data_IF_818484312213
#
_entry.id   IF_818484312213
#
_cell.length_a   1.000
_cell.length_b   1.000
_cell.length_c   1.000
_cell.angle_alpha   90.00
_cell.angle_beta   90.00
_cell.angle_gamma   90.00
#
_symmetry.space_group_name_H-M   'P 1'
#
loop_
_entity.id
_entity.type
_entity.pdbx_description
1 polymer ?
#
# COMPACT_ATOMS: atom_id res chain seq x y z
N UNK A 1 -11.55 -17.75 -35.98
CA UNK A 1 -11.62 -16.07 -35.50
C UNK A 1 -10.82 -15.95 -34.61
N UNK A 2 -9.83 -15.60 -34.40
CA UNK A 2 -8.28 -14.89 -33.96
C UNK A 2 -8.69 -14.20 -32.62
N UNK A 3 -9.59 -14.46 -31.44
CA UNK A 3 -9.20 -13.82 -30.24
C UNK A 3 -7.95 -13.00 -29.83
N UNK A 4 -7.39 -12.08 -29.88
CA UNK A 4 -6.11 -11.78 -29.44
C UNK A 4 -5.93 -11.67 -28.14
N UNK A 5 -5.37 -12.07 -27.14
CA UNK A 5 -4.52 -12.65 -25.62
C UNK A 5 -4.01 -10.62 -25.57
N UNK A 6 -5.23 -10.29 -24.51
CA UNK A 6 -4.76 -8.81 -24.03
C UNK A 6 -3.56 -9.20 -22.97
N UNK A 7 -2.17 -9.02 -23.02
CA UNK A 7 -1.06 -8.86 -22.23
C UNK A 7 -1.42 -8.13 -20.87
N UNK A 8 -2.07 -8.70 -19.91
CA UNK A 8 -1.80 -8.01 -18.41
C UNK A 8 -0.84 -7.42 -18.14
N UNK A 9 -0.67 -6.11 -17.47
CA UNK A 9 0.28 -5.14 -17.41
C UNK A 9 0.96 -5.53 -15.95
N UNK A 10 2.16 -6.44 -15.37
CA UNK A 10 2.73 -6.05 -14.25
C UNK A 10 2.47 -5.21 -13.30
N UNK A 11 1.55 -4.94 -12.60
CA UNK A 11 1.77 -4.23 -11.95
C UNK A 11 1.71 -4.57 -10.21
N UNK A 12 3.13 -4.05 -9.93
CA UNK A 12 3.84 -3.94 -8.93
C UNK A 12 5.48 -4.24 -8.98
N UNK A 13 5.81 -3.73 -10.41
CA UNK A 13 6.78 -2.04 -10.54
C UNK A 13 5.66 -0.83 -10.43
N UNK A 14 5.91 -0.17 -9.03
CA UNK A 14 5.22 1.05 -9.30
C UNK A 14 6.57 1.91 -10.32
N UNK A 15 5.94 1.95 -11.13
CA UNK A 15 7.22 2.42 -12.27
C UNK A 15 5.55 3.14 -12.84
N UNK A 16 5.36 4.36 -12.10
CA UNK A 16 4.46 5.28 -13.09
C UNK A 16 5.46 5.96 -14.36
N UNK A 17 4.46 5.61 -15.61
CA UNK A 17 5.46 5.80 -16.60
C UNK A 17 4.67 6.91 -16.97
N UNK A 18 4.47 8.07 -17.54
CA UNK A 18 5.74 8.26 -18.81
C UNK A 18 5.92 9.79 -18.70
N UNK A 19 7.29 9.70 -19.44
CA UNK A 19 7.93 10.98 -20.32
C UNK A 19 7.06 12.13 -20.76
N UNK A 20 8.10 13.47 -20.86
CA UNK A 20 7.77 14.61 -21.83
C UNK A 20 8.57 15.18 -21.42
N UNK A 21 9.98 15.26 -22.37
CA UNK A 21 10.85 15.74 -22.73
C UNK A 21 10.70 16.92 -23.54
N UNK A 22 11.24 18.47 -23.23
CA UNK A 22 11.62 18.82 -24.30
C UNK A 22 12.63 20.25 -23.77
N UNK A 23 14.07 20.26 -24.04
CA UNK A 23 14.99 21.62 -24.56
C UNK A 23 14.71 22.69 -24.14
N UNK A 24 15.20 23.64 -23.59
CA UNK A 24 15.23 24.83 -24.05
C UNK A 24 16.39 25.51 -23.03
N UNK A 25 17.51 26.17 -23.44
CA UNK A 25 18.87 26.70 -23.17
C UNK A 25 19.12 27.83 -22.33
N UNK A 26 19.67 28.67 -21.60
CA UNK A 26 20.24 29.77 -20.86
C UNK A 26 19.63 30.34 -20.04
N UNK A 27 20.43 31.49 -19.18
CA UNK A 27 21.73 32.04 -18.57
C UNK A 27 21.61 32.01 -17.18
N UNK A 28 22.62 32.13 -16.77
CA UNK A 28 23.43 32.61 -15.73
C UNK A 28 23.19 34.01 -15.84
N UNK A 29 22.40 35.26 -14.59
CA UNK A 29 23.06 36.03 -14.13
C UNK A 29 22.78 36.18 -12.20
N UNK A 30 24.03 37.02 -11.94
CA UNK A 30 24.27 36.55 -10.32
C UNK A 30 23.06 38.30 -9.99
N UNK A 31 22.58 38.51 -9.03
CA UNK A 31 23.39 39.70 -8.67
C UNK A 31 22.69 39.99 -6.87
N UNK A 32 22.97 40.53 -6.50
CA UNK A 32 23.73 40.61 -5.02
C UNK A 32 23.20 41.68 -4.08
N UNK A 33 23.05 41.27 -2.40
CA UNK A 33 22.80 42.56 -1.68
C UNK A 33 21.38 43.04 -0.87
N UNK A 34 21.20 43.20 0.80
CA UNK A 34 22.15 43.25 1.53
C UNK A 34 21.07 43.53 2.42
N UNK A 35 21.07 43.43 3.78
CA UNK A 35 21.13 43.75 5.39
C UNK A 35 19.36 44.53 5.40
N UNK A 36 19.04 44.06 6.56
CA UNK A 36 19.09 44.62 8.08
C UNK A 36 18.03 43.96 9.10
N UNK A 37 18.92 43.99 9.91
CA UNK A 37 18.47 43.32 11.18
C UNK A 37 17.43 44.17 12.03
N UNK A 38 17.04 43.65 12.73
CA UNK A 38 16.37 43.97 14.29
C UNK A 38 16.15 42.91 15.13
N UNK A 39 16.37 43.07 16.41
CA UNK A 39 16.67 42.25 17.52
C UNK A 39 15.20 42.52 18.57
N UNK A 40 14.11 41.78 18.50
CA UNK A 40 13.35 41.62 19.96
C UNK A 40 13.35 40.74 20.76
N UNK A 41 13.99 39.94 21.65
CA UNK A 41 13.56 39.34 22.84
C UNK A 41 11.90 39.99 23.13
N UNK A 42 11.38 38.95 23.29
CA UNK A 42 9.93 39.00 24.40
C UNK A 42 9.41 37.64 24.65
N UNK A 43 9.24 37.09 25.67
CA UNK A 43 8.71 35.41 25.95
C UNK A 43 7.95 34.80 25.76
N UNK A 44 8.34 33.36 25.49
CA UNK A 44 7.98 32.17 26.41
C UNK A 44 6.13 32.82 26.17
N UNK A 45 5.40 31.58 25.52
CA UNK A 45 4.37 30.92 25.35
C UNK A 45 4.58 29.25 24.71
N UNK A 46 4.55 28.54 25.26
CA UNK A 46 5.16 26.84 24.80
C UNK A 46 3.59 26.84 23.80
N UNK A 47 3.57 27.34 22.64
CA UNK A 47 2.95 26.85 21.12
C UNK A 47 3.17 25.48 20.79
N UNK A 48 2.72 24.80 21.33
CA UNK A 48 2.40 23.36 20.41
C UNK A 48 2.51 23.73 19.13
N UNK A 49 3.46 24.22 18.24
CA UNK A 49 3.03 24.63 16.65
C UNK A 49 2.86 22.76 16.03
N UNK A 50 1.56 22.48 16.09
CA UNK A 50 0.64 21.64 15.38
C UNK A 50 0.92 21.98 13.48
N UNK A 51 1.97 21.69 13.12
CA UNK A 51 2.81 21.82 11.50
C UNK A 51 1.41 21.68 11.16
N UNK A 52 0.09 22.07 10.55
CA UNK A 52 -0.80 21.90 9.68
C UNK A 52 -0.38 22.56 8.05
N UNK A 53 -0.65 21.49 7.52
CA UNK A 53 -0.75 21.25 5.96
C UNK A 53 -1.93 21.76 5.78
N UNK A 54 -2.44 22.73 4.76
CA UNK A 54 -3.95 22.93 4.60
C UNK A 54 -4.18 21.41 3.60
N UNK A 55 -4.71 20.48 3.87
CA UNK A 55 -5.20 19.47 2.93
C UNK A 55 -5.68 19.41 1.13
N UNK A 56 -5.96 21.03 1.20
CA UNK A 56 -5.84 21.35 0.05
C UNK A 56 -4.29 20.84 -1.12
N UNK A 57 -3.27 21.44 -0.33
CA UNK A 57 -2.02 21.33 -0.64
C UNK A 57 -1.45 19.91 -1.18
N UNK A 58 -1.89 19.16 -0.47
CA UNK A 58 -1.36 17.76 -0.81
C UNK A 58 -2.16 17.21 -1.93
N UNK A 59 -3.54 17.23 -2.04
CA UNK A 59 -4.48 17.01 -3.02
C UNK A 59 -3.58 16.76 -4.32
N UNK A 60 -3.56 18.63 -4.54
CA UNK A 60 -3.07 19.08 -5.67
C UNK A 60 -1.51 18.55 -6.08
N UNK A 61 -1.02 17.87 -5.75
CA UNK A 61 0.14 17.48 -6.29
C UNK A 61 0.54 16.17 -6.48
N UNK A 62 -0.96 15.58 -6.16
CA UNK A 62 -0.89 13.83 -6.24
C UNK A 62 -1.67 13.87 -8.00
N UNK A 63 -2.22 14.83 -8.52
CA UNK A 63 -2.89 14.78 -9.52
C UNK A 63 -2.02 15.00 -10.91
N UNK A 64 -0.35 14.74 -11.10
CA UNK A 64 0.25 15.17 -11.84
C UNK A 64 0.65 16.63 -12.13
N UNK A 65 -0.61 17.51 -12.08
CA UNK A 65 -0.86 19.12 -12.35
C UNK A 65 0.10 19.89 -11.39
N UNK A 66 0.53 19.72 -10.23
CA UNK A 66 0.57 20.84 -9.30
C UNK A 66 1.45 21.79 -9.39
N UNK A 67 1.29 22.96 -9.42
CA UNK A 67 2.07 24.61 -9.58
C UNK A 67 3.31 24.51 -8.83
N UNK A 68 4.35 24.80 -9.87
CA UNK A 68 5.82 24.87 -8.84
C UNK A 68 6.05 24.92 -7.43
N UNK A 69 4.86 26.38 -7.33
CA UNK A 69 4.76 26.97 -5.79
C UNK A 69 4.59 25.75 -4.84
N UNK A 70 3.89 25.08 -5.35
CA UNK A 70 2.63 24.28 -4.22
C UNK A 70 4.16 23.05 -3.91
N UNK A 71 4.64 21.98 -5.32
CA UNK A 71 5.90 21.20 -4.86
C UNK A 71 6.98 21.99 -4.25
N UNK A 72 7.31 23.32 -3.89
CA UNK A 72 7.93 23.79 -2.95
C UNK A 72 7.36 23.75 -1.81
N UNK A 73 6.24 23.99 -1.61
CA UNK A 73 5.50 24.25 -0.24
C UNK A 73 5.79 22.88 0.34
N UNK A 74 5.32 21.31 -0.28
CA UNK A 74 5.57 19.90 0.11
C UNK A 74 7.20 19.63 0.35
N UNK A 75 7.75 20.08 -0.31
CA UNK A 75 9.93 19.99 -0.20
C UNK A 75 9.75 20.36 1.45
N UNK A 76 8.69 21.88 1.55
CA UNK A 76 9.26 22.48 2.58
C UNK A 76 8.60 21.92 3.99
N UNK A 77 7.45 21.19 3.75
CA UNK A 77 6.53 20.66 4.82
C UNK A 77 7.41 18.83 5.16
N UNK A 78 7.84 18.24 3.94
CA UNK A 78 8.55 17.14 4.65
C UNK A 78 9.54 17.53 5.03
N UNK A 79 10.76 18.47 4.64
CA UNK A 79 11.76 18.81 5.44
C UNK A 79 11.46 18.89 7.11
N UNK A 80 10.10 19.66 7.49
CA UNK A 80 9.30 20.06 8.63
C UNK A 80 9.51 18.38 9.38
N UNK A 81 8.52 17.88 8.49
CA UNK A 81 8.11 16.60 9.12
C UNK A 81 10.15 15.60 10.11
N UNK A 82 10.67 15.65 8.63
CA UNK A 82 11.97 14.99 8.75
C UNK A 82 12.65 15.73 10.06
N UNK A 83 12.62 17.23 10.23
CA UNK A 83 13.34 17.87 11.30
C UNK A 83 12.63 17.44 12.87
N UNK A 84 11.12 17.09 12.95
CA UNK A 84 10.32 17.13 13.68
C UNK A 84 10.12 15.96 14.18
N UNK A 85 10.17 14.81 13.14
CA UNK A 85 10.59 13.17 14.19
C UNK A 85 11.63 12.43 14.17
N UNK A 86 12.90 13.59 13.82
CA UNK A 86 14.21 13.68 14.15
C UNK A 86 14.72 13.92 15.35
N UNK A 87 13.50 14.83 15.81
CA UNK A 87 13.59 15.48 17.66
C UNK A 87 12.25 14.62 18.53
N UNK A 88 11.47 13.71 18.06
CA UNK A 88 10.94 13.73 19.02
C UNK A 88 9.78 12.74 17.58
N UNK A 89 9.40 11.56 17.71
CA UNK A 89 8.94 10.64 17.32
C UNK A 89 7.14 10.53 17.98
N UNK A 90 6.28 10.72 17.32
CA UNK A 90 4.89 10.50 17.49
C UNK A 90 4.52 8.82 17.79
N UNK A 91 5.14 8.11 17.65
CA UNK A 91 5.05 6.86 17.68
C UNK A 91 4.67 6.14 16.10
N UNK A 92 4.45 6.43 15.52
CA UNK A 92 4.74 5.76 13.65
C UNK A 92 5.40 6.50 12.88
N UNK A 93 6.10 7.54 13.45
CA UNK A 93 6.78 7.98 12.02
C UNK A 93 8.38 7.93 13.14
N UNK A 94 9.25 7.08 12.77
CA UNK A 94 10.50 7.13 13.26
C UNK A 94 11.82 7.47 12.61
N UNK A 95 11.56 7.25 11.13
CA UNK A 95 12.52 6.99 10.77
C UNK A 95 12.81 7.63 8.82
N UNK A 96 13.02 8.36 8.52
CA UNK A 96 13.05 9.06 7.01
C UNK A 96 13.86 8.21 6.45
N UNK A 97 14.06 7.75 5.49
CA UNK A 97 14.47 6.80 4.25
C UNK A 97 13.85 7.53 3.09
N UNK A 98 15.04 7.96 2.21
CA UNK A 98 15.45 8.70 0.94
C UNK A 98 14.23 7.79 -0.23
N UNK A 99 14.20 6.53 -0.20
CA UNK A 99 13.77 5.89 -1.30
C UNK A 99 13.56 4.59 -0.35
N UNK A 100 12.66 3.70 -0.69
CA UNK A 100 11.42 2.36 -0.70
C UNK A 100 12.93 1.74 -0.20
N UNK A 101 13.04 1.43 1.04
CA UNK A 101 13.38 -0.11 1.10
C UNK A 101 13.41 -1.36 0.99
N UNK A 102 14.09 -1.93 0.67
CA UNK A 102 13.90 -3.77 -0.16
C UNK A 102 13.24 -4.70 1.27
N UNK A 103 13.49 -4.07 2.81
CA UNK A 103 13.31 -4.56 3.71
C UNK A 103 12.66 -3.29 4.59
N UNK A 104 11.22 -2.94 4.69
CA UNK A 104 10.85 -1.96 5.18
C UNK A 104 10.56 -2.43 6.79
N UNK A 105 10.99 -1.60 7.53
CA UNK A 105 10.79 -1.31 9.26
C UNK A 105 9.83 -0.41 9.62
N UNK A 106 9.34 -0.86 11.03
CA UNK A 106 8.40 -0.55 11.65
C UNK A 106 8.58 1.04 11.81
N UNK A 107 8.09 2.17 11.54
CA UNK A 107 8.21 4.09 11.89
C UNK A 107 9.40 4.18 10.72
N UNK A 108 9.71 2.96 9.57
CA UNK A 108 10.37 3.87 8.85
C UNK A 108 9.22 4.44 7.29
N UNK A 109 9.18 5.71 7.39
CA UNK A 109 8.97 6.61 5.89
C UNK A 109 9.71 7.16 4.95
N UNK A 110 8.57 7.10 3.81
CA UNK A 110 9.18 7.80 2.91
C UNK A 110 8.06 8.96 1.94
N UNK A 111 8.66 9.40 1.43
CA UNK A 111 7.97 10.80 0.64
C UNK A 111 8.13 10.34 -0.65
N UNK A 112 7.25 9.70 -1.21
CA UNK A 112 7.13 9.06 -2.54
C UNK A 112 6.81 10.25 -3.37
N UNK A 113 7.90 11.17 -4.12
CA UNK A 113 8.31 11.91 -5.64
C UNK A 113 8.16 13.27 -4.97
N UNK A 114 7.83 14.47 -6.17
CA UNK A 114 7.85 15.64 -5.14
C UNK A 114 6.08 15.59 -5.74
N UNK A 115 5.59 14.60 -5.55
CA UNK A 115 3.70 14.96 -5.60
C UNK A 115 2.80 14.61 -4.50
N UNK A 116 3.67 14.85 -3.29
CA UNK A 116 2.83 14.83 -2.02
C UNK A 116 2.72 14.01 -1.30
N UNK A 117 3.05 12.18 -1.79
CA UNK A 117 2.30 11.13 -1.05
C UNK A 117 3.70 10.92 0.19
N UNK A 118 3.02 10.71 1.06
CA UNK A 118 4.11 10.53 2.58
C UNK A 118 3.66 9.02 2.70
N UNK A 119 4.22 7.96 3.09
CA UNK A 119 3.90 6.53 3.07
C UNK A 119 4.77 6.22 4.38
N UNK A 120 4.04 5.25 5.46
CA UNK A 120 4.69 4.92 6.50
C UNK A 120 4.48 3.48 6.96
N UNK A 121 5.35 2.38 7.22
CA UNK A 121 5.40 0.93 7.27
C UNK A 121 5.04 1.26 8.87
N UNK A 122 3.86 0.35 9.01
CA UNK A 122 3.16 0.23 10.37
C UNK A 122 3.72 -0.89 11.31
N UNK A 123 4.42 -1.86 10.36
CA UNK A 123 5.23 -3.54 11.28
C UNK A 123 6.06 -3.57 10.14
N UNK A 124 7.22 -4.28 10.82
CA UNK A 124 8.58 -4.99 9.91
C UNK A 124 7.53 -5.86 8.68
N UNK A 125 8.15 -5.77 7.67
CA UNK A 125 8.01 -6.42 6.65
C UNK A 125 8.43 -7.81 6.93
N UNK A 126 7.64 -9.08 6.48
CA UNK A 126 7.63 -10.77 6.96
C UNK A 126 7.53 -11.20 5.81
N UNK A 127 8.63 -12.22 6.02
CA UNK A 127 8.72 -13.24 5.14
C UNK A 127 7.73 -14.71 5.11
N UNK A 128 7.22 -15.20 4.64
CA UNK A 128 6.55 -16.57 4.67
C UNK A 128 6.92 -17.36 4.09
N UNK A 129 7.18 -19.01 5.14
CA UNK A 129 7.88 -19.81 4.45
C UNK A 129 7.56 -20.10 3.13
N UNK A 130 8.46 -20.70 2.34
CA UNK A 130 7.85 -21.40 1.10
C UNK A 130 6.73 -22.89 1.32
N UNK A 131 5.50 -22.44 0.22
CA UNK A 131 4.55 -23.78 0.12
C UNK A 131 4.59 -24.07 -0.57
N UNK A 132 4.04 -25.75 -0.38
CA UNK A 132 3.72 -26.07 -1.67
C UNK A 132 1.89 -26.84 -1.63
N UNK A 133 1.39 -26.26 -2.29
CA UNK A 133 -0.36 -25.91 -2.57
C UNK A 133 -0.27 -27.71 -3.96
N UNK A 134 -0.47 -28.91 -4.01
CA UNK A 134 -1.22 -29.49 -5.27
C UNK A 134 -0.17 -29.37 -6.47
N UNK A 135 1.05 -28.88 -6.68
CA UNK A 135 1.99 -29.56 -7.65
C UNK A 135 2.33 -27.73 -7.90
N UNK A 136 1.71 -26.75 -7.61
CA UNK A 136 2.34 -25.50 -7.39
C UNK A 136 2.97 -25.40 -6.25
N UNK A 137 4.47 -24.52 -6.39
CA UNK A 137 5.13 -23.79 -5.40
C UNK A 137 4.90 -22.54 -5.19
N UNK A 138 4.40 -21.73 -3.69
CA UNK A 138 4.24 -20.29 -3.80
C UNK A 138 5.52 -19.96 -3.21
N UNK A 139 6.35 -19.27 -3.24
CA UNK A 139 7.56 -18.85 -2.64
C UNK A 139 7.99 -17.21 -3.19
N UNK A 140 9.16 -16.75 -2.14
CA UNK A 140 9.43 -15.61 -2.06
C UNK A 140 8.52 -14.60 -1.08
N UNK A 141 7.33 -15.53 -0.56
CA UNK A 141 6.23 -14.88 -0.18
C UNK A 141 6.39 -14.11 0.90
N UNK A 142 6.32 -12.92 0.82
CA UNK A 142 6.30 -11.72 1.97
C UNK A 142 5.66 -10.94 2.08
N UNK A 143 4.67 -10.19 3.26
CA UNK A 143 3.74 -9.30 3.66
C UNK A 143 3.86 -7.88 4.03
N UNK A 144 3.89 -6.84 4.22
CA UNK A 144 4.18 -5.67 5.06
C UNK A 144 2.89 -5.10 5.26
N UNK A 145 2.78 -3.61 6.25
CA UNK A 145 1.35 -2.93 6.61
C UNK A 145 2.37 -1.72 6.18
N UNK A 146 1.81 -0.74 5.63
CA UNK A 146 2.02 0.62 5.13
C UNK A 146 0.78 1.31 5.28
N UNK A 147 0.85 2.57 5.43
CA UNK A 147 -0.35 3.62 5.32
C UNK A 147 -0.03 4.82 4.55
N UNK A 148 -0.42 5.95 3.65
CA UNK A 148 -0.60 6.78 3.04
C UNK A 148 -0.92 7.73 3.92
N UNK A 149 -0.52 8.80 4.55
CA UNK A 149 -0.67 10.14 5.60
C UNK A 149 -1.90 10.71 4.79
N UNK A 150 -1.89 10.68 3.64
CA UNK A 150 -3.06 11.65 2.75
C UNK A 150 -2.80 10.59 1.36
N UNK A 151 -4.11 10.07 1.02
CA UNK A 151 -4.72 9.29 -0.51
C UNK A 151 -5.42 10.39 -1.22
N UNK A 152 -5.28 10.70 -2.72
CA UNK A 152 -6.23 11.03 -3.52
C UNK A 152 -7.34 10.14 -4.01
N UNK A 153 -8.19 9.87 -4.67
CA UNK A 153 -9.32 9.11 -5.13
C UNK A 153 -8.74 8.16 -5.87
N UNK A 154 -7.63 8.70 -6.78
CA UNK A 154 -7.21 7.51 -7.65
C UNK A 154 -5.83 6.76 -7.27
N UNK A 155 -5.79 7.09 -6.21
CA UNK A 155 -4.75 6.17 -5.72
C UNK A 155 -5.39 4.91 -4.88
N UNK A 156 -6.80 5.21 -4.00
CA UNK A 156 -7.51 4.65 -3.66
C UNK A 156 -7.73 3.40 -4.53
N UNK A 157 -8.35 4.38 -5.69
CA UNK A 157 -9.26 3.28 -6.58
C UNK A 157 -7.84 2.35 -7.08
N UNK A 158 -6.55 2.75 -7.30
CA UNK A 158 -5.22 2.14 -7.69
C UNK A 158 -5.30 0.94 -6.81
N UNK A 159 -5.40 0.93 -5.39
CA UNK A 159 -5.43 -0.02 -4.07
C UNK A 159 -6.00 -1.58 -4.04
N UNK A 160 -7.03 -1.67 -5.34
CA UNK A 160 -8.24 -2.89 -5.05
C UNK A 160 -8.95 -2.50 -6.30
N UNK A 161 -9.45 -3.68 -6.62
CA UNK A 161 -10.32 -3.72 -7.91
C UNK A 161 -12.02 -3.84 -7.37
N UNK A 162 -12.75 -2.56 -7.61
CA UNK A 162 -14.07 -2.34 -7.36
C UNK A 162 -14.05 -0.91 -6.66
N UNK A 163 -15.31 -0.77 -6.44
CA UNK A 163 -15.84 0.56 -5.78
C UNK A 163 -15.79 0.29 -4.28
N UNK A 164 -15.28 1.43 -3.27
CA UNK A 164 -15.48 2.16 -2.45
C UNK A 164 -16.51 2.08 -1.26
N UNK A 165 -17.44 2.04 -2.72
CA UNK A 165 -18.83 2.43 -2.71
C UNK A 165 -19.92 1.32 -2.15
N UNK A 166 -19.20 0.35 -2.64
CA UNK A 166 -19.98 -1.17 -2.51
C UNK A 166 -18.74 -1.64 -1.64
N UNK A 167 -17.59 -2.12 -0.85
CA UNK A 167 -17.16 -2.46 -0.31
C UNK A 167 -16.31 -1.51 0.60
N UNK A 168 -15.66 -1.58 1.92
CA UNK A 168 -15.09 -1.39 3.24
C UNK A 168 -13.99 -1.82 3.46
N UNK A 169 -13.05 -0.53 4.25
CA UNK A 169 -12.00 -1.10 4.98
C UNK A 169 -12.27 -2.30 6.05
N UNK A 170 -11.51 -3.08 5.77
CA UNK A 170 -11.90 -4.26 7.23
C UNK A 170 -12.09 -4.31 8.42
N UNK A 171 -11.82 -2.68 9.31
CA UNK A 171 -11.99 -2.15 10.52
C UNK A 171 -12.52 -1.34 10.52
N UNK A 172 -12.71 0.06 9.38
CA UNK A 172 -14.16 0.88 9.37
C UNK A 172 -15.47 0.04 9.65
N UNK A 173 -16.33 0.77 10.15
CA UNK A 173 -17.58 0.87 10.80
C UNK A 173 -18.52 1.14 9.63
N UNK A 174 -20.22 0.81 10.02
CA UNK A 174 -20.54 1.01 8.89
C UNK A 174 -20.79 2.59 8.86
N UNK A 175 -21.05 3.77 7.88
CA UNK A 175 -21.03 4.65 7.66
C UNK A 175 -19.51 5.54 7.70
N UNK A 176 -18.64 4.91 7.72
CA UNK A 176 -17.10 5.61 7.59
C UNK A 176 -17.09 5.45 6.42
N UNK A 177 -17.36 6.50 5.66
CA UNK A 177 -16.59 7.17 4.02
C UNK A 177 -15.09 7.19 4.14
N UNK A 178 -14.68 6.87 2.93
CA UNK A 178 -13.55 7.63 2.52
C UNK A 178 -13.80 8.84 2.28
N UNK A 179 -12.70 9.83 2.72
CA UNK A 179 -12.70 11.05 1.82
C UNK A 179 -11.55 11.36 1.16
N UNK A 180 -11.14 12.12 -0.54
CA UNK A 180 -10.21 12.53 -0.72
C UNK A 180 -9.42 13.83 0.52
N UNK A 181 -7.58 12.64 0.57
CA UNK A 181 -7.03 13.23 1.39
C UNK A 181 -7.01 12.66 3.04
N UNK A 182 -7.52 12.06 3.58
CA UNK A 182 -7.78 10.67 4.69
C UNK A 182 -6.68 10.06 4.59
N UNK A 183 -5.52 9.67 5.42
CA UNK A 183 -4.87 8.88 5.85
C UNK A 183 -5.73 7.40 5.56
N UNK A 184 -5.04 6.09 5.08
CA UNK A 184 -5.34 4.48 4.49
C UNK A 184 -4.54 3.87 4.74
N UNK A 185 -4.62 2.89 5.83
CA UNK A 185 -3.67 1.71 6.00
C UNK A 185 -3.98 0.50 5.30
N UNK A 186 -3.26 -0.31 4.91
CA UNK A 186 -3.18 -1.06 3.84
C UNK A 186 -2.62 -2.35 4.39
N UNK A 187 -2.30 -3.24 3.82
CA UNK A 187 -1.77 -4.55 3.89
C UNK A 187 -1.49 -5.02 2.19
N UNK A 188 -0.10 -5.53 2.37
CA UNK A 188 0.15 -6.08 0.70
C UNK A 188 0.88 -7.74 1.34
N UNK A 189 0.34 -8.69 0.78
CA UNK A 189 1.12 -9.81 0.76
C UNK A 189 1.64 -10.27 -1.22
N UNK A 190 2.93 -10.27 -1.17
CA UNK A 190 3.39 -10.63 -2.67
C UNK A 190 3.64 -11.79 -2.45
N UNK A 191 3.88 -12.86 -3.31
CA UNK A 191 4.42 -13.95 -3.74
C UNK A 191 4.50 -14.07 -5.33
N UNK A 192 5.31 -15.50 -5.58
CA UNK A 192 6.10 -16.06 -6.84
C UNK A 192 5.10 -17.09 -6.82
N UNK A 193 4.96 -18.05 -7.84
CA UNK A 193 4.34 -19.03 -8.14
C UNK A 193 5.42 -20.19 -9.19
N UNK A 194 5.57 -21.29 -8.72
CA UNK A 194 6.17 -22.24 -9.88
C UNK A 194 5.31 -23.40 -9.86
N UNK A 195 5.06 -23.57 -11.28
CA UNK A 195 4.43 -24.74 -11.57
C UNK A 195 5.37 -26.30 -11.36
N UNK A 196 5.03 -26.82 -10.31
CA UNK A 196 6.29 -27.93 -10.43
C UNK A 196 5.51 -29.39 -10.85
N UNK A 197 4.30 -29.29 -11.28
CA UNK A 197 3.62 -30.39 -11.99
C UNK A 197 4.34 -30.68 -13.49
N UNK A 198 3.15 -31.87 -14.18
CA UNK A 198 3.68 -31.51 -16.14
C UNK A 198 1.89 -31.46 -16.54
N UNK A 199 1.36 -30.91 -15.68
CA UNK A 199 0.15 -30.36 -16.09
C UNK A 199 -0.08 -28.98 -15.68
N UNK A 200 -1.28 -27.67 -16.63
CA UNK A 200 -0.69 -26.75 -16.70
C UNK A 200 -2.17 -26.77 -15.23
N UNK A 201 -1.79 -25.73 -14.13
CA UNK A 201 -2.22 -25.46 -12.86
C UNK A 201 -3.06 -23.79 -12.90
N UNK A 202 -3.78 -23.86 -12.44
CA UNK A 202 -4.65 -22.48 -11.83
C UNK A 202 -4.70 -22.11 -10.38
N UNK A 203 -3.40 -21.15 -10.17
CA UNK A 203 -4.13 -20.57 -8.48
C UNK A 203 -5.41 -19.54 -8.31
N UNK A 204 -6.13 -19.98 -7.71
CA UNK A 204 -7.10 -19.52 -7.46
C UNK A 204 -7.49 -18.66 -6.70
N UNK A 205 -5.99 -17.97 -6.18
CA UNK A 205 -5.63 -16.57 -5.47
C UNK A 205 -5.46 -16.80 -4.33
N UNK A 206 -5.14 -15.88 -3.39
CA UNK A 206 -4.94 -15.99 -1.86
C UNK A 206 -5.86 -15.06 -1.56
N UNK A 207 -7.01 -15.07 -1.92
CA UNK A 207 -8.74 -14.96 -1.30
C UNK A 207 -9.54 -15.86 -1.90
N UNK A 208 -9.72 -16.42 -1.05
CA UNK A 208 -10.77 -17.82 -1.27
C UNK A 208 -10.66 -18.50 -0.19
N UNK A 209 -11.86 -19.99 0.33
CA UNK A 209 -11.09 -20.92 0.60
C UNK A 209 -11.71 -22.44 0.03
N UNK A 210 -10.99 -22.98 -0.64
CA UNK A 210 -11.05 -24.10 -0.94
C UNK A 210 -12.06 -25.26 0.14
N UNK A 211 -13.72 -25.16 -0.29
CA UNK A 211 -14.64 -25.84 0.75
C UNK A 211 -15.74 -24.88 1.61
N UNK A 212 -15.42 -23.50 1.50
CA UNK A 212 -16.37 -22.95 2.57
C UNK A 212 -16.52 -21.43 2.20
N UNK A 213 -17.29 -20.73 3.11
CA UNK A 213 -18.28 -19.16 2.63
C UNK A 213 -17.46 -17.89 2.96
N UNK A 214 -16.37 -18.23 3.70
CA UNK A 214 -15.45 -17.00 3.68
C UNK A 214 -13.70 -17.07 3.08
N UNK A 215 -13.41 -15.65 3.35
CA UNK A 215 -12.04 -15.76 2.46
C UNK A 215 -10.72 -14.63 3.92
N UNK A 216 -11.66 -14.16 4.63
CA UNK A 216 -10.94 -13.18 5.48
C UNK A 216 -11.39 -14.11 7.33
N UNK A 217 -10.63 -13.57 8.06
CA UNK A 217 -10.85 -13.93 9.28
C UNK A 217 -10.07 -13.23 10.37
N UNK A 218 -11.10 -12.65 11.92
CA UNK A 218 -10.22 -12.08 12.77
C UNK A 218 -10.08 -12.90 13.93
N UNK A 219 -8.88 -12.75 15.22
CA UNK A 219 -8.91 -13.72 16.19
C UNK A 219 -10.03 -13.65 16.55
N UNK A 220 -10.75 -13.26 17.35
CA UNK A 220 -12.54 -13.10 17.47
C UNK A 220 -13.27 -13.97 16.92
N UNK A 221 -13.36 -13.83 15.80
CA UNK A 221 -13.92 -15.21 15.08
C UNK A 221 -14.77 -14.51 14.40
N UNK A 222 -14.76 -13.16 13.74
CA UNK A 222 -15.69 -12.63 12.78
C UNK A 222 -14.87 -13.47 11.59
N UNK A 223 -15.79 -13.96 10.39
CA UNK A 223 -15.40 -14.18 9.15
C UNK A 223 -16.35 -13.23 8.08
N UNK A 224 -15.67 -12.91 7.24
CA UNK A 224 -15.00 -11.40 6.02
C UNK A 224 -15.23 -12.21 5.12
N UNK A 225 -16.41 -11.89 4.18
CA UNK A 225 -16.31 -12.07 2.65
C UNK A 225 -15.68 -11.28 2.07
N UNK A 226 -14.72 -11.82 0.85
CA UNK A 226 -14.59 -10.62 -0.12
C UNK A 226 -14.78 -9.28 -0.85
N UNK A 227 -16.35 -9.86 -0.56
CA UNK A 227 -17.29 -8.64 -1.11
C UNK A 227 -17.40 -7.74 -0.44
N UNK A 228 -17.32 -8.23 1.10
CA UNK A 228 -17.79 -7.12 2.22
C UNK A 228 -16.05 -6.15 2.28
N UNK A 229 -15.35 -6.33 2.03
CA UNK A 229 -14.41 -5.69 1.58
C UNK A 229 -13.43 -4.79 0.92
N UNK A 230 -12.97 -3.91 1.04
CA UNK A 230 -11.92 -3.35 -0.22
C UNK A 230 -10.72 -4.12 -0.59
N UNK A 231 -10.41 -4.59 -1.63
CA UNK A 231 -9.01 -5.58 -1.78
C UNK A 231 -8.97 -5.69 -3.36
N UNK A 232 -7.49 -6.35 -3.64
CA UNK A 232 -7.18 -6.28 -4.74
C UNK A 232 -6.31 -7.69 -4.66
N UNK A 233 -7.00 -8.77 -5.47
CA UNK A 233 -6.15 -9.67 -5.38
C UNK A 233 -5.48 -10.35 -7.03
N UNK A 234 -4.17 -10.31 -6.86
CA UNK A 234 -3.41 -10.46 -8.67
C UNK A 234 -3.01 -11.36 -8.78
N UNK A 235 -3.27 -12.70 -7.53
CA UNK A 235 -2.95 -13.88 -7.76
C UNK A 235 -4.01 -14.70 -7.94
N UNK A 236 -5.27 -14.11 -7.82
CA UNK A 236 -6.61 -15.13 -8.52
C UNK A 236 -6.39 -15.84 -9.86
N UNK A 237 -7.41 -16.43 -10.06
CA UNK A 237 -6.78 -16.83 -11.69
C UNK A 237 -6.16 -17.10 -12.73
N UNK A 238 -4.75 -17.05 -11.76
CA UNK A 238 -3.26 -17.56 -12.24
C UNK A 238 -3.07 -18.72 -12.72
N UNK A 239 -3.49 -18.72 -14.21
CA UNK A 239 -2.68 -19.90 -15.05
C UNK A 239 -1.22 -20.23 -15.05
N UNK A 240 -0.73 -21.01 -14.74
CA UNK A 240 0.28 -21.61 -14.32
C UNK A 240 0.81 -22.78 -15.48
N UNK A 241 1.64 -22.69 -16.48
CA UNK A 241 2.01 -24.02 -17.36
C UNK A 241 2.98 -24.48 -16.34
N UNK A 242 2.99 -25.97 -17.12
CA UNK A 242 3.79 -27.04 -16.47
C UNK A 242 5.09 -26.53 -16.34
N UNK A 243 6.20 -26.18 -15.25
CA UNK A 243 7.23 -26.28 -15.25
C UNK A 243 7.75 -24.89 -15.17
N UNK A 244 6.48 -23.57 -15.60
CA UNK A 244 6.46 -22.16 -15.43
C UNK A 244 6.73 -21.89 -14.01
N UNK A 245 7.13 -20.12 -13.81
CA UNK A 245 7.18 -19.45 -13.03
C UNK A 245 6.43 -18.10 -13.29
N UNK A 246 5.52 -17.52 -12.69
CA UNK A 246 4.81 -16.70 -12.46
C UNK A 246 5.37 -15.23 -11.31
N UNK A 247 5.91 -14.32 -11.32
CA UNK A 247 6.42 -13.69 -10.53
C UNK A 247 5.87 -12.42 -10.24
N UNK A 248 6.15 -11.80 -8.79
CA UNK A 248 5.69 -10.27 -8.54
C UNK A 248 3.96 -10.47 -8.25
N UNK A 249 3.00 -11.50 -7.72
CA UNK A 249 1.79 -11.07 -7.96
C UNK A 249 1.42 -10.62 -6.23
N UNK A 250 0.24 -10.20 -6.14
CA UNK A 250 -0.36 -9.24 -5.05
C UNK A 250 -1.71 -9.46 -4.37
N UNK A 251 -1.73 -9.68 -3.14
CA UNK A 251 -2.88 -9.36 -2.67
C UNK A 251 -2.65 -8.20 -1.55
N UNK A 252 -3.55 -6.93 -2.11
CA UNK A 252 -3.51 -5.51 -1.73
C UNK A 252 -4.78 -5.78 -0.49
N UNK A 253 -5.14 -5.18 0.67
CA UNK A 253 -5.92 -5.35 1.70
C UNK A 253 -6.13 -4.13 2.30
N UNK A 254 -7.10 -3.17 1.77
CA UNK A 254 -7.40 -1.98 2.68
C UNK A 254 -7.75 -2.07 4.15
N UNK A 255 -7.36 -1.74 5.26
CA UNK A 255 -7.48 -2.48 6.74
C UNK A 255 -7.92 -1.56 7.08
N UNK A 256 -7.88 0.13 7.26
CA UNK A 256 -8.53 0.80 7.46
C UNK A 256 -8.16 2.76 6.95
N UNK A 257 -9.73 3.14 7.21
CA UNK A 257 -9.01 4.60 6.95
C UNK A 257 -9.63 5.77 7.91
N UNK A 258 -9.11 7.24 7.69
CA UNK A 258 -9.31 8.40 8.64
C UNK A 258 -8.88 9.54 8.70
N UNK A 259 -9.00 10.63 8.90
CA UNK A 259 -8.52 12.10 8.68
C UNK A 259 -7.40 11.90 8.76
N UNK A 260 -6.02 11.50 9.88
CA UNK A 260 -5.16 11.20 10.37
C UNK A 260 -4.57 9.88 9.90
N UNK A 261 -3.10 9.38 9.68
CA UNK A 261 -2.35 7.99 9.84
C UNK A 261 -3.38 7.82 11.53
N UNK A 262 -3.04 8.34 12.44
CA UNK A 262 -3.12 7.88 13.86
C UNK A 262 -4.30 7.70 14.15
N UNK A 263 -5.52 8.14 13.63
CA UNK A 263 -7.06 8.01 13.48
C UNK A 263 -7.19 6.59 12.69
N UNK A 264 -6.51 6.27 11.46
CA UNK A 264 -6.88 5.06 10.73
C UNK A 264 -6.14 3.40 11.70
N UNK A 265 -4.87 3.85 12.30
CA UNK A 265 -4.30 2.76 13.14
C UNK A 265 -4.94 2.94 14.39
N UNK A 266 -5.98 3.52 15.29
CA UNK A 266 -6.07 3.19 16.04
C UNK A 266 -7.91 2.56 15.60
N UNK A 267 -8.22 2.94 14.58
CA UNK A 267 -9.24 1.79 14.27
C UNK A 267 -9.04 0.05 14.13
N UNK A 268 -7.82 -0.18 13.55
CA UNK A 268 -7.49 -1.30 13.75
C UNK A 268 -7.26 -2.31 15.09
N UNK A 269 -8.22 -2.76 15.66
CA UNK A 269 -7.97 -3.36 17.21
C UNK A 269 -7.72 -4.75 17.33
N UNK A 270 -7.71 -5.14 16.67
CA UNK A 270 -6.76 -6.33 16.41
C UNK A 270 -5.53 -6.52 15.71
N UNK A 271 -4.33 -8.03 16.14
CA UNK A 271 -2.93 -7.71 15.49
C UNK A 271 -3.13 -8.70 14.20
N UNK A 272 -4.19 -9.41 13.88
CA UNK A 272 -3.79 -10.19 13.36
C UNK A 272 -5.01 -10.02 12.05
N UNK A 273 -5.00 -10.32 11.06
CA UNK A 273 -5.52 -10.48 9.83
C UNK A 273 -5.09 -11.94 9.01
N UNK A 274 -6.44 -13.20 9.29
CA UNK A 274 -5.74 -14.52 8.58
C UNK A 274 -6.99 -14.35 7.59
N UNK A 275 -6.06 -15.06 6.61
CA UNK A 275 -6.19 -14.97 4.58
C UNK A 275 -6.72 -16.53 5.19
N UNK A 276 -7.63 -16.56 4.48
CA UNK A 276 -7.94 -18.12 3.75
C UNK A 276 -7.70 -18.33 2.36
N UNK A 277 -6.78 -19.00 1.71
CA UNK A 277 -6.45 -19.18 0.20
C UNK A 277 -7.56 -20.03 -0.24
N UNK A 278 -7.76 -19.81 -2.09
CA UNK A 278 -8.63 -20.64 -2.15
C UNK A 278 -8.02 -21.85 -3.12
N UNK A 279 -7.03 -21.71 -3.36
CA UNK A 279 -6.37 -23.48 -3.53
C UNK A 279 -5.37 -23.52 -4.61
N UNK A 280 -5.75 -24.34 -5.50
CA UNK A 280 -5.13 -24.53 -7.14
C UNK A 280 -6.23 -25.30 -7.80
N UNK A 281 -6.61 -25.00 -9.09
CA UNK A 281 -7.61 -26.02 -9.86
C UNK A 281 -7.18 -26.11 -11.10
N UNK A 282 -7.50 -27.04 -11.77
CA UNK A 282 -7.31 -27.41 -13.15
C UNK A 282 -8.52 -27.55 -14.00
N UNK A 283 -8.23 -27.79 -15.38
CA UNK A 283 -9.38 -28.38 -16.02
C UNK A 283 -10.60 -29.49 -15.73
N UNK A 284 -9.73 -30.24 -15.01
CA UNK A 284 -10.99 -31.47 -14.64
C UNK A 284 -11.20 -31.46 -13.32
N UNK A 285 -10.73 -30.39 -12.25
CA UNK A 285 -11.44 -30.41 -11.07
C UNK A 285 -11.45 -28.83 -10.68
N UNK A 286 -12.80 -28.75 -9.68
CA UNK A 286 -12.66 -27.23 -9.95
C UNK A 286 -11.68 -26.48 -8.76
N UNK A 287 -11.74 -27.47 -7.60
CA UNK A 287 -10.43 -26.78 -6.51
C UNK A 287 -9.97 -28.23 -5.93
N UNK A 288 -8.48 -27.93 -5.27
CA UNK A 288 -7.27 -28.43 -5.04
C UNK A 288 -6.99 -28.04 -3.62
N UNK A 289 -7.02 -28.60 -2.00
CA UNK A 289 -6.21 -28.51 -0.89
C UNK A 289 -5.59 -29.14 -0.47
N UNK A 290 -4.14 -29.35 -0.55
CA UNK A 290 -4.37 -30.61 0.30
C UNK A 290 -3.82 -30.48 1.65
N UNK A 291 -4.95 -29.71 2.33
CA UNK A 291 -4.71 -29.30 4.08
C UNK A 291 -3.34 -28.46 4.20
N UNK A 292 -2.49 -29.00 3.44
CA UNK A 292 -1.41 -27.80 4.14
C UNK A 292 -1.31 -26.02 4.05
N UNK A 293 -2.44 -25.21 3.15
CA UNK A 293 -2.40 -24.60 3.55
C UNK A 293 -3.85 -23.93 4.13
N UNK A 294 -3.58 -24.22 5.17
CA UNK A 294 -5.48 -23.51 5.40
C UNK A 294 -5.70 -22.07 5.85
N UNK A 295 -4.68 -21.52 6.21
CA UNK A 295 -4.43 -19.85 6.35
C UNK A 295 -3.27 -18.97 6.16
N UNK A 296 -2.96 -18.29 6.30
CA UNK A 296 -1.90 -17.30 6.33
C UNK A 296 -2.12 -15.80 7.61
N UNK A 297 -1.55 -15.78 8.32
CA UNK A 297 -2.02 -14.78 9.52
C UNK A 297 -1.04 -13.52 9.41
N UNK A 298 -1.33 -12.50 8.74
CA UNK A 298 -1.01 -11.19 8.59
C UNK A 298 -1.27 -10.71 10.33
N UNK A 299 0.34 -10.61 10.47
CA UNK A 299 0.07 -8.85 11.83
C UNK A 299 0.17 -8.15 10.97
N UNK A 300 -0.99 -7.23 11.61
CA UNK A 300 -1.31 -6.02 10.78
C UNK A 300 -0.84 -4.55 12.17
N UNK A 301 -0.79 -5.21 13.20
CA UNK A 301 -0.34 -4.02 13.94
C UNK A 301 1.00 -4.36 14.89
#
# INVERSE_FOLDING_TARGET
MKKGIASSVSLLGISLILFGCSNSTNSKEKDTASKTTQTEKKASSKKSSSIKVPSQDIAMLQEGDGEEYQVKQFKKYVNQLKNKYTKKSDGLHEKYVKEEPTYPKKGQWTSKNDQGVIMTYLADMKNISDQNINGLKLFNTQYWTAGFDSASQEMIDNLGSGSMDETRPVFNKEGDEFVANDAVIFTVVETDFKNTSDQTLTYDGLTGYAGGEYDFSTPDGKQINRDDIFYSDDTADQEVQAGNTVEDKDLIIVLATGRTLKEAYNKINQNTLTIHPAGVSNEDQDQYTDGMLNHIDLKVK
#
